data_IF_887063767131
#
_entry.id   IF_887063767131
#
_cell.length_a   1.000
_cell.length_b   1.000
_cell.length_c   1.000
_cell.angle_alpha   90.00
_cell.angle_beta   90.00
_cell.angle_gamma   90.00
#
_symmetry.space_group_name_H-M   'P 1'
#
loop_
_entity.id
_entity.type
_entity.pdbx_description
1 polymer ?
#
# COMPACT_ATOMS: atom_id res chain seq x y z
N UNK A 1 7.62 -12.32 8.58
CA UNK A 1 7.84 -11.96 7.01
C UNK A 1 9.30 -11.66 6.92
N UNK A 2 9.53 -11.73 5.65
CA UNK A 2 10.90 -11.32 5.25
C UNK A 2 11.67 -9.71 5.45
N UNK A 3 12.50 -9.54 6.10
CA UNK A 3 12.81 -7.92 6.36
C UNK A 3 12.71 -7.25 5.21
N UNK A 4 12.77 -7.47 3.99
CA UNK A 4 13.02 -6.30 2.98
C UNK A 4 11.06 -6.05 2.54
N UNK A 5 10.17 -7.02 2.61
CA UNK A 5 8.90 -6.73 2.62
C UNK A 5 8.26 -6.45 4.05
N UNK A 6 8.73 -6.33 5.07
CA UNK A 6 8.64 -5.68 6.06
C UNK A 6 8.64 -4.62 6.47
N UNK A 7 10.06 -3.78 5.89
CA UNK A 7 10.47 -2.51 5.27
C UNK A 7 9.27 -1.70 4.49
N UNK A 8 9.40 -2.78 3.42
CA UNK A 8 8.30 -1.91 2.34
C UNK A 8 6.89 -1.78 2.97
N UNK A 9 6.66 -2.52 3.58
CA UNK A 9 5.14 -2.48 3.91
C UNK A 9 4.91 -1.30 5.18
N UNK A 10 5.73 -1.33 5.99
CA UNK A 10 5.42 -1.10 7.05
C UNK A 10 5.05 0.51 7.19
N UNK A 11 5.45 1.56 5.63
CA UNK A 11 5.12 3.10 5.81
C UNK A 11 3.52 3.07 5.19
N UNK A 12 3.30 2.02 4.83
CA UNK A 12 1.95 1.79 3.85
C UNK A 12 0.92 1.97 5.16
N UNK A 13 0.89 0.72 6.30
CA UNK A 13 0.52 0.60 7.11
C UNK A 13 0.37 1.33 7.89
N UNK A 14 1.26 2.18 7.87
CA UNK A 14 1.29 3.51 9.13
C UNK A 14 0.33 4.39 8.39
N UNK A 15 0.55 4.68 7.33
CA UNK A 15 -0.61 6.02 6.50
C UNK A 15 -1.70 5.52 6.33
N UNK A 16 -2.27 3.74 6.51
CA UNK A 16 -3.69 3.43 6.65
C UNK A 16 -4.12 3.89 7.97
N UNK A 17 -3.29 3.13 9.08
CA UNK A 17 -3.42 3.42 10.32
C UNK A 17 -3.97 5.11 10.50
N UNK A 18 -3.00 6.04 10.16
CA UNK A 18 -3.62 7.53 10.44
C UNK A 18 -4.75 8.19 9.46
N UNK A 19 -4.32 7.83 8.33
CA UNK A 19 -6.00 7.86 7.46
C UNK A 19 -7.41 7.28 7.96
N UNK A 20 -7.04 6.92 8.69
CA UNK A 20 -7.91 5.51 9.29
C UNK A 20 -8.94 4.95 7.99
N UNK A 21 -7.77 4.27 7.61
CA UNK A 21 -8.14 3.09 6.22
C UNK A 21 -8.53 1.49 7.06
N UNK A 22 -8.84 0.71 6.22
CA UNK A 22 -8.94 -0.44 6.80
C UNK A 22 -6.96 -1.27 7.44
N UNK A 23 -7.35 -1.51 8.80
CA UNK A 23 -6.26 -2.29 9.29
C UNK A 23 -6.01 -3.47 9.20
N UNK A 24 -5.20 -4.47 7.76
CA UNK A 24 -5.43 -5.86 7.11
C UNK A 24 -4.22 -6.59 8.87
N UNK A 25 -5.20 -7.92 9.07
CA UNK A 25 -4.35 -8.53 9.56
C UNK A 25 -3.04 -9.52 8.68
N UNK A 26 -1.71 -9.36 9.02
CA UNK A 26 -0.75 -9.56 8.17
C UNK A 26 -0.31 -10.89 8.59
N UNK A 27 -0.52 -11.68 8.19
CA UNK A 27 0.57 -13.48 7.98
C UNK A 27 1.60 -13.39 6.97
N UNK A 28 2.88 -13.89 7.72
CA UNK A 28 3.92 -14.23 7.15
C UNK A 28 3.86 -15.67 6.47
N UNK A 29 3.05 -16.05 5.67
CA UNK A 29 2.81 -17.20 4.72
C UNK A 29 3.47 -16.85 3.46
N UNK A 30 4.54 -17.26 2.89
CA UNK A 30 5.87 -17.06 2.04
C UNK A 30 5.10 -18.26 1.04
N UNK A 31 4.29 -17.47 0.28
CA UNK A 31 3.03 -18.50 -0.58
C UNK A 31 3.90 -18.54 -2.21
N UNK A 32 4.88 -17.60 -2.30
CA UNK A 32 5.84 -17.96 -3.49
C UNK A 32 7.15 -18.90 -3.15
N UNK A 33 7.15 -20.07 -3.10
CA UNK A 33 8.52 -21.27 -2.95
C UNK A 33 9.83 -20.14 -4.00
N UNK A 34 9.82 -19.10 -4.57
CA UNK A 34 10.35 -18.77 -5.27
C UNK A 34 11.81 -17.77 -4.99
N UNK A 35 12.71 -17.60 -4.57
CA UNK A 35 13.58 -16.65 -3.88
C UNK A 35 14.07 -15.66 -4.19
N UNK A 36 13.23 -15.31 -5.45
CA UNK A 36 13.61 -13.33 -5.99
C UNK A 36 12.53 -12.69 -5.46
N UNK A 37 11.41 -13.11 -5.11
CA UNK A 37 10.23 -12.84 -4.36
C UNK A 37 10.10 -12.86 -2.83
N UNK A 38 9.53 -11.33 -2.02
CA UNK A 38 9.29 -11.88 -0.81
C UNK A 38 7.95 -11.19 -0.84
N UNK A 39 7.17 -12.36 -0.01
CA UNK A 39 5.54 -12.23 -0.07
C UNK A 39 5.21 -12.36 1.08
N UNK A 40 3.55 -12.24 1.56
CA UNK A 40 2.84 -12.28 2.87
C UNK A 40 1.56 -12.36 2.36
N UNK A 41 0.22 -12.28 3.38
CA UNK A 41 -0.85 -12.43 3.02
C UNK A 41 -1.04 -11.37 3.90
N UNK A 42 -2.49 -10.54 3.29
CA UNK A 42 -3.43 -9.23 4.26
C UNK A 42 -5.07 -9.84 4.50
N UNK A 43 -5.45 -10.34 5.25
CA UNK A 43 -6.23 -10.98 5.57
C UNK A 43 -7.58 -9.72 6.34
N UNK A 44 -8.73 -9.59 5.69
CA UNK A 44 -9.39 -9.18 5.65
C UNK A 44 -10.38 -9.70 7.69
N UNK A 45 -10.89 -8.47 8.05
CA UNK A 45 -12.35 -9.47 9.35
C UNK A 45 -12.76 -10.35 8.84
N UNK A 46 -13.23 -10.40 7.42
CA UNK A 46 -14.31 -11.73 7.62
C UNK A 46 -13.56 -12.52 6.63
N UNK A 47 -11.89 -12.71 6.82
CA UNK A 47 -11.25 -13.92 6.16
C UNK A 47 -11.49 -14.06 4.78
N UNK A 48 -11.62 -12.56 4.58
CA UNK A 48 -10.87 -12.67 2.59
C UNK A 48 -9.13 -12.16 2.70
N UNK A 49 -8.74 -12.79 1.84
CA UNK A 49 -7.15 -13.09 1.87
C UNK A 49 -6.80 -12.23 0.11
N UNK A 50 -6.29 -11.12 0.81
CA UNK A 50 -4.80 -11.30 -0.53
C UNK A 50 -3.25 -11.24 -0.12
N UNK A 51 -2.49 -11.67 -1.14
CA UNK A 51 -1.55 -12.23 -0.88
C UNK A 51 -0.80 -10.42 -1.93
N UNK A 52 0.39 -10.33 -0.98
CA UNK A 52 1.24 -8.99 -1.27
C UNK A 52 2.73 -9.65 -1.45
N UNK A 53 3.44 -8.83 -2.23
CA UNK A 53 4.85 -9.45 -2.61
C UNK A 53 5.67 -8.10 -3.15
N UNK A 54 6.90 -8.19 -3.20
CA UNK A 54 8.18 -7.28 -3.58
C UNK A 54 9.34 -8.61 -3.83
N UNK A 55 9.78 -7.66 -5.21
CA UNK A 55 10.82 -8.29 -6.08
C UNK A 55 11.91 -7.83 -5.21
N UNK A 56 13.28 -8.79 -4.28
CA UNK A 56 14.68 -8.44 -3.52
C UNK A 56 15.32 -8.06 -4.53
N UNK A 57 15.26 -7.83 -5.56
CA UNK A 57 16.12 -6.92 -6.55
C UNK A 57 15.99 -5.48 -6.83
N UNK A 58 15.10 -5.27 -5.99
CA UNK A 58 13.94 -3.56 -6.74
C UNK A 58 14.60 -2.97 -5.56
N UNK A 59 15.03 -1.21 -5.39
CA UNK A 59 15.12 -0.33 -4.50
C UNK A 59 14.13 -0.39 -3.65
N UNK A 60 14.70 0.11 -2.20
CA UNK A 60 13.86 -0.01 -1.43
C UNK A 60 12.48 1.35 -1.76
N UNK A 61 12.26 2.33 -2.55
CA UNK A 61 11.78 2.98 -3.24
C UNK A 61 10.95 2.17 -3.98
N UNK A 62 11.22 1.39 -4.43
CA UNK A 62 10.42 0.46 -5.27
C UNK A 62 9.23 -0.21 -5.11
N UNK A 63 10.16 -0.98 -3.83
CA UNK A 63 9.58 -2.05 -2.98
C UNK A 63 8.43 -1.43 -2.28
N UNK A 64 8.73 0.06 -1.92
CA UNK A 64 7.59 0.61 -1.31
C UNK A 64 6.30 0.78 -2.21
N UNK A 65 6.45 1.46 -3.24
CA UNK A 65 5.64 1.61 -4.18
C UNK A 65 4.77 0.58 -4.82
N UNK A 66 5.15 -0.42 -4.90
CA UNK A 66 4.80 -1.24 -5.27
C UNK A 66 3.78 -2.23 -4.58
N UNK A 67 4.35 -2.30 -3.09
CA UNK A 67 3.34 -2.51 -2.05
C UNK A 67 2.44 -1.87 -1.91
N UNK A 68 2.90 -0.31 -2.10
CA UNK A 68 1.59 0.72 -1.97
C UNK A 68 0.38 0.13 -2.91
N UNK A 69 0.74 -0.16 -4.00
CA UNK A 69 -0.47 0.05 -4.79
C UNK A 69 -1.11 -1.04 -4.71
N UNK A 70 -0.41 -2.55 -4.26
CA UNK A 70 -1.22 -3.55 -3.74
C UNK A 70 -2.00 -3.75 -2.75
N UNK A 71 -1.21 -3.04 -1.16
CA UNK A 71 -2.13 -2.32 -0.60
C UNK A 71 -3.59 -1.10 -0.59
N UNK A 72 -3.43 -0.63 -1.82
CA UNK A 72 -4.50 0.09 -2.27
C UNK A 72 -5.41 -0.91 -2.61
N UNK A 73 -5.22 -2.04 -3.87
CA UNK A 73 -6.33 -2.56 -3.92
C UNK A 73 -7.07 -3.25 -3.31
N UNK A 74 -6.38 -3.89 -2.06
CA UNK A 74 -7.02 -4.80 -0.97
C UNK A 74 -7.67 -3.29 -0.34
N UNK A 75 -7.03 -2.39 0.08
CA UNK A 75 -8.15 -1.17 0.59
C UNK A 75 -9.36 -0.85 0.13
N UNK A 76 -9.49 -0.75 -1.26
CA UNK A 76 -10.58 -0.64 -2.17
C UNK A 76 -11.56 -1.67 -1.85
N UNK A 77 -10.94 -2.88 -2.26
CA UNK A 77 -12.13 -4.11 -1.78
C UNK A 77 -12.62 -4.19 -0.02
N UNK A 78 -11.83 -3.66 0.60
CA UNK A 78 -12.41 -3.88 2.24
C UNK A 78 -13.42 -2.98 2.27
N UNK A 79 -13.36 -1.88 1.80
CA UNK A 79 -14.21 -0.36 1.49
C UNK A 79 -15.22 -0.84 1.00
N UNK A 80 -15.34 -1.37 0.23
CA UNK A 80 -16.78 -1.49 -0.53
C UNK A 80 -17.66 -1.86 0.02
N UNK A 81 -18.99 -1.79 -0.14
CA UNK A 81 -20.56 -1.21 0.40
C UNK A 81 -20.19 -1.05 2.04
N UNK A 82 -19.12 -0.08 2.26
CA UNK A 82 -19.35 0.32 3.56
C UNK A 82 -18.57 1.58 3.52
N UNK A 83 -17.82 1.92 3.04
CA UNK A 83 -17.21 3.61 2.93
C UNK A 83 -16.57 3.90 1.38
N UNK A 84 -16.28 5.48 1.49
CA UNK A 84 -15.53 5.65 0.14
C UNK A 84 -14.31 4.64 -0.27
N UNK A 85 -14.51 4.46 -1.43
CA UNK A 85 -13.29 3.50 -1.87
C UNK A 85 -12.24 4.27 -2.31
N UNK A 86 -11.91 5.16 -2.18
CA UNK A 86 -10.96 6.17 -2.29
C UNK A 86 -9.56 6.20 -1.55
N UNK A 87 -9.48 5.35 -1.28
CA UNK A 87 -7.95 5.19 -0.27
C UNK A 87 -6.33 5.37 -0.65
N UNK A 88 -6.11 6.24 -0.44
CA UNK A 88 -5.91 7.46 0.57
C UNK A 88 -6.66 8.33 -0.32
N UNK A 89 -7.86 8.87 -0.17
CA UNK A 89 -7.94 10.21 -1.01
C UNK A 89 -7.12 11.65 -1.06
N UNK A 90 -7.44 11.95 -2.07
CA UNK A 90 -7.05 13.09 -2.47
C UNK A 90 -6.81 14.45 -1.75
N UNK A 91 -6.21 14.79 -1.08
CA UNK A 91 -6.61 16.29 -0.46
C UNK A 91 -7.05 17.15 -1.47
N UNK A 92 -6.94 17.22 -2.33
CA UNK A 92 -7.36 18.24 -3.67
C UNK A 92 -8.61 17.95 -4.26
N UNK A 93 -8.88 16.79 -4.04
CA UNK A 93 -9.91 16.40 -5.23
C UNK A 93 -10.48 14.66 -3.85
N UNK A 94 -10.80 15.18 -2.61
CA UNK A 94 -11.15 13.91 -1.54
C UNK A 94 -12.45 13.09 -1.38
N UNK A 95 -13.09 13.30 -3.08
CA UNK A 95 -14.64 12.17 -2.63
C UNK A 95 -14.07 11.66 -4.68
N UNK A 96 -13.10 12.19 -5.15
CA UNK A 96 -13.11 11.74 -6.98
C UNK A 96 -12.33 10.64 -6.89
N UNK A 97 -10.92 10.42 -6.19
CA UNK A 97 -9.66 9.54 -6.66
C UNK A 97 -9.17 9.66 -5.56
N UNK A 98 -8.32 8.19 -5.41
CA UNK A 98 -7.55 8.11 -4.64
C UNK A 98 -5.67 9.41 -4.93
N UNK A 99 -5.29 9.02 -4.12
CA UNK A 99 -3.87 9.23 -4.71
C UNK A 99 -3.05 7.86 -5.44
N UNK A 100 -2.02 7.90 -6.05
CA UNK A 100 -1.18 6.79 -7.01
C UNK A 100 -0.19 7.15 -6.33
N UNK A 101 1.11 5.90 -6.29
CA UNK A 101 2.28 5.78 -6.07
C UNK A 101 2.89 6.33 -7.14
N UNK A 102 4.11 6.84 -6.59
CA UNK A 102 4.97 7.14 -8.21
C UNK A 102 6.57 7.15 -7.15
N UNK A 103 7.58 6.74 -7.85
CA UNK A 103 8.74 7.23 -7.17
C UNK A 103 9.15 8.09 -7.57
N UNK A 104 9.79 9.09 -6.83
CA UNK A 104 10.70 10.49 -6.97
C UNK A 104 11.93 10.53 -6.28
N UNK A 105 12.90 11.25 -7.21
CA UNK A 105 14.10 11.38 -6.20
C UNK A 105 14.68 9.91 -4.94
N UNK A 106 14.24 8.70 -5.39
CA UNK A 106 14.79 7.46 -5.19
C UNK A 106 13.78 7.36 -3.71
N UNK A 107 12.52 7.98 -3.77
CA UNK A 107 11.34 7.93 -2.19
C UNK A 107 9.98 7.41 -3.33
N UNK A 108 9.54 6.73 -2.53
CA UNK A 108 7.94 6.31 -2.60
C UNK A 108 7.19 7.40 -1.89
N UNK A 109 6.33 8.33 -3.28
CA UNK A 109 5.70 9.04 -3.13
C UNK A 109 4.12 9.05 -3.31
N UNK A 110 3.14 9.36 -2.66
CA UNK A 110 1.94 9.69 -2.76
C UNK A 110 1.63 10.65 -3.94
N UNK A 111 0.95 10.43 -4.72
CA UNK A 111 0.69 11.58 -6.50
C UNK A 111 -0.59 12.03 -5.94
N UNK A 112 -1.13 13.02 -6.78
CA UNK A 112 -2.52 13.38 -7.40
C UNK A 112 -2.48 12.71 -8.81
N UNK A 113 -3.39 11.79 -8.99
CA UNK A 113 -3.09 11.15 -10.65
C UNK A 113 -3.58 12.32 -11.57
N UNK A 114 -4.45 13.58 -11.07
CA UNK A 114 -5.10 14.12 -11.97
C UNK A 114 -3.55 15.46 -12.39
N UNK A 115 -3.28 15.91 -11.22
CA UNK A 115 -2.39 16.78 -11.48
C UNK A 115 -0.76 16.79 -11.51
N UNK A 116 -0.36 15.36 -10.84
CA UNK A 116 0.67 14.66 -10.89
C UNK A 116 1.67 15.67 -8.99
N UNK A 117 0.60 16.44 -8.38
CA UNK A 117 1.42 17.05 -7.52
C UNK A 117 1.50 15.91 -6.65
N UNK A 118 2.97 15.83 -5.90
CA UNK A 118 3.23 14.90 -5.02
C UNK A 118 2.71 15.85 -3.14
N UNK A 119 2.08 14.70 -2.93
CA UNK A 119 1.17 15.22 -1.83
C UNK A 119 2.35 14.62 -0.14
N UNK A 120 2.42 13.83 -0.19
CA UNK A 120 3.51 13.33 1.24
C UNK A 120 4.18 12.05 0.28
N UNK A 121 5.46 11.77 1.08
CA UNK A 121 6.11 10.35 1.32
C UNK A 121 5.42 9.52 1.88
N UNK A 122 5.29 7.99 1.28
CA UNK A 122 4.97 6.92 1.38
C UNK A 122 5.00 6.40 3.26
N UNK A 123 4.49 6.82 4.15
CA UNK A 123 4.80 6.84 5.48
C UNK A 123 4.40 7.78 6.23
N UNK A 124 4.19 9.05 5.95
CA UNK A 124 3.88 10.19 5.95
C UNK A 124 2.55 11.01 5.99
N UNK A 125 1.79 10.27 5.22
CA UNK A 125 0.26 10.61 5.42
C UNK A 125 -0.31 11.11 6.69
N UNK A 126 -1.29 11.95 7.05
CA UNK A 126 -1.61 12.46 7.92
C UNK A 126 -3.15 13.16 8.32
#
# INVERSE_FOLDING_TARGET
MHVELARALAPVLHDLETTGGPVPRVDDEDWTAQGQVASAMLWSPDDGGTGIWVHLGDSRALQVAHVADQVQEWAVEELWGSRPTNWPPCPHHPTTHPLTTEVRDDAAWWCCPKDGTAVAVVGTLR
#
